data_IF_254593735200
#
_entry.id   IF_254593735200
#
_cell.length_a   1.000
_cell.length_b   1.000
_cell.length_c   1.000
_cell.angle_alpha   90.00
_cell.angle_beta   90.00
_cell.angle_gamma   90.00
#
_symmetry.space_group_name_H-M   'P 1'
#
loop_
_entity.id
_entity.type
_entity.pdbx_description
1 polymer ?
#
# COMPACT_ATOMS: atom_id res chain seq x y z
N UNK A 1 43.80 11.95 -22.77
CA UNK A 1 43.65 12.53 -23.54
C UNK A 1 41.97 12.75 -23.38
N UNK A 2 41.70 13.61 -23.62
CA UNK A 2 40.30 14.90 -24.25
C UNK A 2 38.87 14.17 -23.53
N UNK A 3 38.66 14.71 -23.14
CA UNK A 3 38.23 16.40 -22.85
C UNK A 3 36.86 16.85 -23.22
N UNK A 4 36.27 17.55 -23.06
CA UNK A 4 34.83 18.26 -23.22
C UNK A 4 33.79 18.02 -22.86
N UNK A 5 32.73 19.14 -21.58
CA UNK A 5 32.23 20.50 -21.93
C UNK A 5 31.62 20.64 -20.78
N UNK A 6 32.48 22.06 -20.84
CA UNK A 6 31.81 23.06 -19.89
C UNK A 6 29.72 23.07 -20.32
N UNK A 7 29.34 23.00 -19.25
CA UNK A 7 28.21 24.03 -19.32
C UNK A 7 28.12 25.68 -18.56
N UNK A 8 28.55 26.66 -19.36
CA UNK A 8 28.04 27.60 -18.31
C UNK A 8 27.86 28.25 -20.10
N UNK A 9 26.31 28.71 -19.39
CA UNK A 9 25.59 30.09 -19.85
C UNK A 9 24.79 30.23 -18.36
N UNK A 10 25.36 31.37 -18.00
CA UNK A 10 25.29 32.77 -18.55
C UNK A 10 24.17 33.37 -17.61
N UNK A 11 24.29 34.48 -16.63
CA UNK A 11 24.40 35.52 -16.41
C UNK A 11 22.76 36.07 -16.27
N UNK A 12 22.19 36.74 -15.86
CA UNK A 12 23.32 38.17 -15.07
C UNK A 12 21.51 38.26 -14.43
N UNK A 13 21.68 39.36 -13.14
CA UNK A 13 20.70 40.51 -12.58
C UNK A 13 19.47 40.56 -12.97
N UNK A 14 18.70 40.30 -12.42
CA UNK A 14 16.78 40.69 -12.21
C UNK A 14 16.31 40.14 -11.25
N UNK A 15 16.31 41.25 -10.06
CA UNK A 15 15.16 40.82 -9.43
C UNK A 15 13.76 40.52 -9.51
N UNK A 16 13.50 39.23 -8.67
CA UNK A 16 12.07 38.97 -8.74
C UNK A 16 11.82 38.58 -7.02
N UNK A 17 11.85 39.06 -5.80
CA UNK A 17 11.13 39.04 -4.55
C UNK A 17 9.78 38.33 -4.62
N UNK A 18 10.17 37.05 -4.69
CA UNK A 18 9.53 35.52 -4.47
C UNK A 18 9.27 35.89 -2.66
N UNK A 19 8.20 35.82 -2.43
CA UNK A 19 8.17 35.53 -0.41
C UNK A 19 8.01 33.81 -0.36
N UNK A 20 8.98 33.57 0.47
CA UNK A 20 9.46 32.09 0.80
C UNK A 20 8.09 31.85 1.79
N UNK A 21 6.81 32.37 1.25
CA UNK A 21 5.59 31.79 1.99
C UNK A 21 5.54 30.46 1.75
N UNK A 22 6.04 29.32 2.21
CA UNK A 22 5.02 27.96 2.76
C UNK A 22 4.15 27.31 1.43
N UNK A 23 4.87 26.26 1.01
CA UNK A 23 3.76 25.21 0.14
C UNK A 23 4.48 24.13 0.48
N UNK A 24 4.44 23.60 1.91
CA UNK A 24 4.64 22.14 2.49
C UNK A 24 3.60 21.43 1.86
N UNK A 25 3.09 20.74 0.04
CA UNK A 25 2.22 20.44 -0.05
C UNK A 25 2.74 19.17 0.65
N UNK A 26 2.39 18.90 1.65
CA UNK A 26 2.01 17.68 2.38
C UNK A 26 1.90 16.48 1.45
N UNK A 27 3.18 15.50 1.52
CA UNK A 27 2.64 14.18 1.27
C UNK A 27 1.64 13.28 1.90
N UNK A 28 0.63 13.88 1.78
CA UNK A 28 -0.79 12.66 2.11
C UNK A 28 -0.58 11.76 0.87
N UNK A 29 -0.88 10.22 1.33
CA UNK A 29 -1.30 9.45 0.50
C UNK A 29 -2.41 10.22 -0.32
N UNK A 30 -2.41 10.18 -1.49
CA UNK A 30 -3.62 10.86 -2.11
C UNK A 30 -4.58 9.39 -2.08
N UNK A 31 -5.88 9.69 -2.04
CA UNK A 31 -6.46 8.29 -2.08
C UNK A 31 -7.07 8.16 -3.25
N UNK A 32 -5.99 7.08 -3.35
CA UNK A 32 -6.23 6.11 -4.71
C UNK A 32 -7.62 5.54 -4.97
N UNK A 33 -8.54 6.09 -5.63
CA UNK A 33 -9.34 5.24 -5.91
C UNK A 33 -9.88 3.78 -6.74
N UNK A 34 -8.71 3.35 -5.85
CA UNK A 34 -9.37 1.76 -5.88
C UNK A 34 -9.94 1.16 -4.71
N UNK A 35 -10.53 0.34 -4.43
CA UNK A 35 -11.11 -0.10 -3.37
C UNK A 35 -10.64 0.35 -2.09
N UNK A 36 -10.86 1.01 -1.28
CA UNK A 36 -10.16 1.97 -0.18
C UNK A 36 -10.28 0.76 0.93
N UNK A 37 -10.98 0.84 1.48
CA UNK A 37 -11.16 -0.80 2.26
C UNK A 37 -10.24 -1.89 2.03
N UNK A 38 -10.32 -2.11 0.62
CA UNK A 38 -9.56 -3.41 0.21
C UNK A 38 -7.97 -2.89 0.56
N UNK A 39 -7.69 -2.31 0.08
CA UNK A 39 -6.41 -2.02 -0.42
C UNK A 39 -5.57 -1.69 1.39
N UNK A 40 -7.01 -0.92 2.07
CA UNK A 40 -6.66 -0.81 3.69
C UNK A 40 -6.14 -1.70 4.48
N UNK A 41 -7.02 -3.09 3.67
CA UNK A 41 -7.00 -4.35 4.66
C UNK A 41 -5.47 -4.78 4.31
N UNK A 42 -5.24 -5.01 3.25
CA UNK A 42 -3.81 -5.82 2.38
C UNK A 42 -2.79 -4.90 3.04
N UNK A 43 -2.67 -3.45 3.27
CA UNK A 43 -2.11 -2.92 4.00
C UNK A 43 -1.64 -3.57 5.08
N UNK A 44 -2.87 -3.53 5.72
CA UNK A 44 -2.97 -4.22 7.45
C UNK A 44 -2.13 -4.89 7.78
N UNK A 45 -2.17 -6.34 6.45
CA UNK A 45 -1.49 -7.28 6.63
C UNK A 45 -0.26 -7.44 6.13
N UNK A 46 0.21 -6.94 5.35
CA UNK A 46 1.66 -6.12 5.00
C UNK A 46 2.54 -5.45 5.87
N UNK A 47 1.98 -5.33 7.07
CA UNK A 47 2.67 -4.52 8.42
C UNK A 47 2.90 -6.21 9.41
N UNK A 48 4.25 -6.29 9.76
CA UNK A 48 4.67 -7.29 9.83
C UNK A 48 3.99 -6.66 11.41
N UNK A 49 3.75 -7.92 12.45
CA UNK A 49 2.78 -7.81 13.50
C UNK A 49 1.43 -8.72 13.26
N UNK A 50 0.49 -8.44 14.76
CA UNK A 50 -1.05 -8.62 14.45
C UNK A 50 -1.63 -7.60 13.71
N UNK A 51 -3.00 -7.98 13.26
CA UNK A 51 -2.91 -7.12 12.03
C UNK A 51 -4.28 -5.66 12.65
N UNK A 52 -3.92 -5.97 14.27
CA UNK A 52 -4.68 -4.92 15.28
C UNK A 52 -4.08 -4.07 16.03
N UNK A 53 -2.14 -4.32 15.80
CA UNK A 53 -1.35 -3.21 16.53
C UNK A 53 -1.72 -2.08 16.35
N UNK A 54 -1.76 -1.87 15.33
CA UNK A 54 -2.44 -0.34 14.62
C UNK A 54 -3.90 0.29 14.78
N UNK A 55 -3.91 1.03 15.96
CA UNK A 55 -5.55 1.40 15.46
C UNK A 55 -6.12 1.39 14.43
N UNK A 56 -5.68 2.17 13.52
CA UNK A 56 -6.30 2.10 11.95
C UNK A 56 -5.95 1.10 11.38
N UNK A 57 -5.94 -0.18 11.93
CA UNK A 57 -6.27 -1.29 11.41
C UNK A 57 -6.88 -2.55 12.04
N UNK A 58 -7.35 -1.39 13.13
CA UNK A 58 -8.46 -2.69 13.90
C UNK A 58 -10.32 -2.25 12.73
N UNK A 59 -10.45 -1.28 12.62
CA UNK A 59 -11.93 -1.44 11.83
C UNK A 59 -11.67 -1.70 10.51
N UNK A 60 -10.84 -1.84 9.58
CA UNK A 60 -10.75 -2.55 8.35
C UNK A 60 -10.51 -4.10 8.12
N UNK A 61 -9.62 -4.70 9.24
CA UNK A 61 -9.91 -5.70 9.77
C UNK A 61 -10.37 -6.76 9.99
N UNK A 62 -11.38 -5.94 10.80
CA UNK A 62 -12.78 -6.68 11.72
C UNK A 62 -13.62 -6.58 10.51
N UNK A 63 -13.61 -5.74 9.61
CA UNK A 63 -14.74 -5.57 8.86
C UNK A 63 -14.13 -6.84 7.82
N UNK A 64 -13.14 -6.77 7.52
CA UNK A 64 -12.89 -8.06 6.63
C UNK A 64 -13.27 -9.57 7.31
N UNK A 65 -13.00 -9.78 8.90
CA UNK A 65 -13.31 -11.02 9.03
C UNK A 65 -15.15 -11.24 9.46
N UNK A 66 -15.38 -10.25 9.21
CA UNK A 66 -17.10 -10.33 9.08
C UNK A 66 -17.67 -10.29 7.37
N UNK A 67 -17.09 -10.08 6.00
CA UNK A 67 -17.02 -10.95 5.03
C UNK A 67 -16.88 -11.84 4.74
N UNK A 68 -15.66 -12.60 5.79
CA UNK A 68 -15.11 -13.47 5.30
C UNK A 68 -16.39 -14.44 6.09
N UNK A 69 -16.81 -14.27 7.17
CA UNK A 69 -17.65 -15.17 7.85
C UNK A 69 -19.29 -15.10 7.32
N UNK A 70 -19.49 -13.98 6.24
CA UNK A 70 -20.66 -14.33 5.55
C UNK A 70 -20.43 -15.02 4.21
N UNK A 71 -19.38 -15.52 4.38
CA UNK A 71 -18.85 -16.34 3.24
C UNK A 71 -18.50 -15.43 1.88
N UNK A 72 -18.49 -14.37 1.97
CA UNK A 72 -18.34 -13.60 1.25
C UNK A 72 -16.52 -13.80 0.20
N UNK A 73 -16.12 -13.30 -0.87
CA UNK A 73 -14.55 -13.29 -0.87
C UNK A 73 -13.46 -12.11 -0.49
N UNK A 74 -12.70 -12.58 -0.76
CA UNK A 74 -11.50 -11.02 -0.06
C UNK A 74 -11.53 -10.03 -1.04
N UNK A 75 -11.18 -9.15 -0.24
CA UNK A 75 -11.42 -7.73 -1.24
C UNK A 75 -10.09 -7.57 -2.17
N UNK A 76 -10.38 -6.78 -3.40
CA UNK A 76 -9.74 -6.78 -4.13
C UNK A 76 -9.05 -5.19 -4.00
N UNK A 77 -7.83 -4.85 -4.45
CA UNK A 77 -7.31 -3.43 -4.55
C UNK A 77 -6.96 -2.91 -5.46
N UNK A 78 -6.83 -2.31 -6.68
CA UNK A 78 -6.53 -1.93 -7.61
C UNK A 78 -4.93 -1.27 -7.30
N UNK A 79 -3.77 -1.74 -8.35
CA UNK A 79 -2.50 -1.58 -8.13
C UNK A 79 -1.98 -2.27 -7.31
N UNK A 80 -2.24 -3.17 -6.92
CA UNK A 80 -1.79 -4.56 -6.25
C UNK A 80 -1.83 -5.89 -6.94
N UNK A 81 -1.29 -6.55 -7.44
CA UNK A 81 -2.08 -7.58 -8.30
C UNK A 81 -2.48 -9.19 -7.00
N UNK A 82 -3.91 -8.70 -6.15
CA UNK A 82 -3.80 -9.91 -5.21
C UNK A 82 -5.01 -11.18 -6.08
N UNK A 83 -4.05 -12.13 -5.44
CA UNK A 83 -4.58 -13.55 -5.92
C UNK A 83 -5.57 -14.30 -4.64
N UNK A 84 -6.40 -14.57 -4.44
CA UNK A 84 -7.24 -15.50 -3.26
C UNK A 84 -7.56 -16.64 -3.82
N UNK A 85 -6.86 -17.69 -3.35
CA UNK A 85 -7.32 -18.90 -3.40
C UNK A 85 -8.00 -19.65 -2.41
N UNK A 86 -9.12 -19.88 -2.19
CA UNK A 86 -9.80 -20.63 -1.11
C UNK A 86 -9.49 -21.42 -0.82
N UNK A 87 -9.14 -21.91 0.90
CA UNK A 87 -8.30 -23.14 1.27
C UNK A 87 -9.44 -23.82 2.05
N UNK A 88 -9.00 -25.11 2.43
CA UNK A 88 -9.79 -25.57 3.55
C UNK A 88 -9.85 -24.87 5.36
N UNK A 89 -10.58 -23.82 5.55
CA UNK A 89 -10.65 -23.21 6.74
C UNK A 89 -9.79 -21.78 6.10
N UNK A 90 -9.53 -21.19 5.09
CA UNK A 90 -9.22 -19.74 5.47
C UNK A 90 -8.44 -20.02 3.44
N UNK A 91 -7.62 -18.50 3.45
CA UNK A 91 -7.33 -17.96 1.90
C UNK A 91 -6.20 -17.84 1.92
N UNK A 92 -5.34 -18.39 1.18
CA UNK A 92 -4.41 -17.98 0.49
C UNK A 92 -3.88 -17.29 -0.14
N UNK A 93 -3.17 -15.71 0.15
CA UNK A 93 -3.15 -14.96 -0.32
C UNK A 93 -2.18 -14.84 -1.35
N UNK A 94 -1.79 -14.47 -2.52
CA UNK A 94 -1.10 -14.00 -3.37
C UNK A 94 -0.59 -12.27 -3.45
N UNK A 95 0.27 -11.43 -3.35
CA UNK A 95 -0.01 -10.18 -3.78
C UNK A 95 1.17 -9.95 -4.44
N UNK A 96 1.24 -9.57 -5.87
CA UNK A 96 1.97 -9.41 -6.58
C UNK A 96 1.87 -7.59 -6.63
N UNK A 97 3.23 -6.89 -5.98
CA UNK A 97 3.61 -5.74 -5.72
C UNK A 97 4.21 -4.98 -7.23
N UNK A 98 3.86 -3.79 -7.77
CA UNK A 98 4.04 -2.89 -9.02
C UNK A 98 5.18 -3.27 -9.61
N UNK A 99 6.40 -3.42 -8.45
CA UNK A 99 8.00 -4.22 -8.81
C UNK A 99 7.65 -4.98 -9.44
N UNK A 100 6.95 -6.15 -9.57
CA UNK A 100 6.96 -7.45 -9.46
C UNK A 100 7.52 -8.40 -8.76
N UNK A 101 7.55 -7.69 -7.64
CA UNK A 101 7.29 -8.82 -6.02
C UNK A 101 6.61 -9.59 -6.05
N UNK A 102 6.82 -10.80 -5.54
CA UNK A 102 5.04 -11.62 -4.75
C UNK A 102 5.81 -11.65 -3.21
N UNK A 103 4.47 -11.71 -2.64
CA UNK A 103 4.57 -12.11 -1.35
C UNK A 103 3.11 -12.65 -1.24
N UNK A 104 3.62 -14.06 -0.36
CA UNK A 104 2.41 -15.40 -0.11
C UNK A 104 1.95 -14.94 1.49
N UNK A 105 0.52 -14.65 1.90
CA UNK A 105 -0.07 -14.83 3.58
C UNK A 105 -1.00 -16.25 3.37
N UNK A 106 -1.06 -16.84 4.05
CA UNK A 106 -2.60 -17.32 4.97
C UNK A 106 -3.37 -16.75 5.46
N UNK A 107 -4.43 -16.38 5.50
CA UNK A 107 -5.27 -16.37 5.92
C UNK A 107 -5.99 -17.68 6.85
N UNK A 108 -6.06 -17.52 8.09
CA UNK A 108 -6.64 -18.56 8.84
C UNK A 108 -8.13 -18.10 9.01
N UNK A 109 -9.60 -18.38 8.97
CA UNK A 109 -10.51 -18.06 9.12
C UNK A 109 -11.19 -18.35 10.59
N UNK A 110 -10.27 -19.63 11.00
CA UNK A 110 -11.15 -19.85 12.62
C UNK A 110 -10.58 -19.19 13.25
N UNK A 111 -9.17 -19.04 13.18
CA UNK A 111 -8.07 -18.30 14.02
C UNK A 111 -7.87 -16.88 14.19
N UNK A 112 -8.71 -16.19 13.01
CA UNK A 112 -8.57 -15.26 12.44
C UNK A 112 -6.63 -14.47 12.77
N UNK A 113 -6.16 -15.18 12.18
CA UNK A 113 -4.61 -15.22 11.87
C UNK A 113 -4.03 -15.45 10.30
N UNK A 114 -3.05 -14.14 10.22
CA UNK A 114 -2.02 -14.27 9.09
C UNK A 114 -0.88 -14.64 8.74
N UNK A 115 -0.77 -15.61 8.35
CA UNK A 115 1.10 -15.99 8.40
C UNK A 115 1.63 -15.95 6.96
N UNK A 116 2.85 -15.45 6.95
CA UNK A 116 3.70 -15.42 5.71
C UNK A 116 4.18 -16.70 5.23
N UNK A 117 4.05 -16.70 3.98
CA UNK A 117 4.81 -18.38 3.68
C UNK A 117 5.58 -18.02 3.16
#
# INVERSE_FOLDING_TARGET
>A
MIGRVLNRIGSTAGGLAFPIAGLVAVAAPQPAYASDWGCQVVLCLATPGSPTTYAACVPPITKLWQELALGRGFPTCIGVGIRTKSVKHGYDLTLTQPDGTRSSYRLDTRTRTVTPQ
#
